data_IF_658744979266
#
_entry.id   IF_658744979266
#
_cell.length_a   1.000
_cell.length_b   1.000
_cell.length_c   1.000
_cell.angle_alpha   90.00
_cell.angle_beta   90.00
_cell.angle_gamma   90.00
#
_symmetry.space_group_name_H-M   'P 1'
#
loop_
_entity.id
_entity.type
_entity.pdbx_description
1 polymer ?
#
# COMPACT_ATOMS: atom_id res chain seq x y z
N UNK A 1 4.65 32.65 36.99
CA UNK A 1 4.55 32.23 37.02
C UNK A 1 3.80 31.90 36.16
N UNK A 2 4.23 31.52 35.45
CA UNK A 2 3.80 30.72 35.21
C UNK A 2 3.27 29.91 34.64
N UNK A 3 3.39 29.98 33.47
CA UNK A 3 3.31 29.67 32.56
C UNK A 3 3.30 28.95 32.36
N UNK A 4 3.35 28.74 32.07
CA UNK A 4 3.45 27.68 31.69
C UNK A 4 3.42 27.30 30.24
N UNK A 5 3.00 27.10 30.26
CA UNK A 5 3.23 25.73 29.58
C UNK A 5 2.56 25.64 28.53
N UNK A 6 2.60 25.31 28.37
CA UNK A 6 2.51 24.70 27.73
C UNK A 6 2.05 24.27 27.43
N UNK A 7 3.09 24.55 26.62
CA UNK A 7 3.15 24.06 25.99
C UNK A 7 2.76 22.87 25.23
N UNK A 8 2.93 22.78 25.17
CA UNK A 8 3.56 21.73 25.01
C UNK A 8 3.01 21.23 24.41
N UNK A 9 2.62 20.69 24.12
CA UNK A 9 2.48 20.55 24.01
C UNK A 9 2.47 19.80 22.32
N UNK A 10 2.33 19.81 22.06
CA UNK A 10 2.18 19.81 21.26
C UNK A 10 2.66 19.10 20.63
N UNK A 11 2.91 18.72 20.50
CA UNK A 11 3.79 18.65 19.78
C UNK A 11 3.72 17.36 19.31
N UNK A 12 3.56 16.80 19.28
CA UNK A 12 3.45 16.22 19.77
C UNK A 12 3.05 15.73 18.35
N UNK A 13 2.62 15.71 18.10
CA UNK A 13 1.86 15.16 17.51
C UNK A 13 2.58 14.90 16.23
N UNK A 14 3.09 14.66 16.04
CA UNK A 14 4.15 14.91 15.30
C UNK A 14 4.21 13.55 15.06
N UNK A 15 4.10 13.35 14.85
CA UNK A 15 4.73 12.38 14.78
C UNK A 15 4.53 11.45 14.18
N UNK A 16 4.43 11.26 14.10
CA UNK A 16 4.09 10.46 12.44
C UNK A 16 4.54 9.90 12.04
N UNK A 17 4.45 10.04 11.90
CA UNK A 17 5.42 9.84 10.61
C UNK A 17 5.57 8.85 10.17
N UNK A 18 6.05 8.13 9.48
CA UNK A 18 6.36 7.00 9.06
C UNK A 18 5.58 6.32 8.06
N UNK A 19 5.18 5.59 8.44
CA UNK A 19 5.04 4.70 6.96
C UNK A 19 3.31 4.95 6.66
N UNK A 20 2.52 6.03 7.23
CA UNK A 20 0.99 6.38 6.70
C UNK A 20 0.60 6.55 5.54
N UNK A 21 -0.36 5.72 5.10
CA UNK A 21 -0.61 6.30 3.42
C UNK A 21 -1.01 7.80 3.42
N UNK A 22 -0.62 8.61 2.67
CA UNK A 22 -0.90 9.62 2.03
C UNK A 22 -2.12 10.03 1.10
N UNK A 23 -2.89 8.93 0.83
CA UNK A 23 -3.89 8.75 0.29
C UNK A 23 -5.22 9.26 0.56
N UNK A 24 -4.96 9.18 1.94
CA UNK A 24 -6.12 9.74 2.53
C UNK A 24 -7.41 10.86 2.39
N UNK A 25 -6.54 11.56 1.42
CA UNK A 25 -7.11 12.39 1.21
C UNK A 25 -7.67 12.80 -0.18
N UNK A 26 -7.50 11.27 -0.66
CA UNK A 26 -7.49 11.28 -2.40
C UNK A 26 -6.96 9.88 -2.71
N UNK A 27 -6.89 9.76 -4.15
CA UNK A 27 -6.38 8.29 -4.48
C UNK A 27 -4.81 8.43 -4.65
N UNK A 28 -4.36 7.44 -4.98
CA UNK A 28 -2.91 7.16 -5.12
C UNK A 28 -2.48 7.45 -6.53
N UNK A 29 -1.56 7.48 -6.60
CA UNK A 29 -0.80 8.44 -7.80
C UNK A 29 -0.01 6.92 -8.65
N UNK A 30 -0.76 6.61 -9.64
CA UNK A 30 -0.09 5.36 -10.46
C UNK A 30 1.43 5.34 -10.95
N UNK A 31 2.03 4.72 -11.04
CA UNK A 31 3.50 4.68 -11.34
C UNK A 31 4.13 5.43 -10.11
N UNK A 32 3.89 5.74 -9.28
CA UNK A 32 4.73 6.89 -8.06
C UNK A 32 5.57 5.53 -7.65
N UNK A 33 7.09 5.92 -7.49
CA UNK A 33 7.48 5.80 -6.69
C UNK A 33 7.38 5.44 -4.78
N UNK A 34 7.60 4.84 -4.25
CA UNK A 34 7.21 4.28 -2.68
C UNK A 34 5.71 4.57 -2.31
N UNK A 35 5.25 4.16 -2.80
CA UNK A 35 3.68 3.95 -2.25
C UNK A 35 3.52 3.00 -1.32
N UNK A 36 3.08 3.19 -0.07
CA UNK A 36 3.08 1.83 0.91
C UNK A 36 1.21 1.45 0.67
N UNK A 37 1.20 0.50 1.09
CA UNK A 37 0.11 -0.25 1.66
C UNK A 37 0.19 -1.64 2.63
N UNK A 38 -0.90 -1.47 3.44
CA UNK A 38 -0.68 -2.36 4.97
C UNK A 38 -2.05 -3.27 4.73
N UNK A 39 -2.04 -4.04 4.48
CA UNK A 39 -3.15 -5.19 4.99
C UNK A 39 -2.25 -6.78 5.23
N UNK A 40 -3.54 -7.40 4.72
CA UNK A 40 -3.52 -8.91 5.10
C UNK A 40 -3.35 -9.55 3.54
N UNK A 41 -2.10 -9.99 4.19
CA UNK A 41 -1.12 -11.17 2.27
C UNK A 41 -2.08 -12.30 2.17
N UNK A 42 -3.14 -12.88 1.37
CA UNK A 42 -3.50 -14.10 1.00
C UNK A 42 -3.09 -14.73 -0.21
N UNK A 43 -3.43 -15.42 -0.08
CA UNK A 43 -3.30 -16.75 -2.14
C UNK A 43 -4.77 -16.82 -2.56
N UNK A 44 -4.68 -16.63 -3.66
CA UNK A 44 -5.74 -16.79 -4.19
C UNK A 44 -5.34 -17.23 -5.44
N UNK A 45 -5.74 -18.42 -6.09
CA UNK A 45 -5.46 -19.06 -7.53
C UNK A 45 -3.95 -19.18 -7.65
N UNK A 46 -3.40 -19.15 -6.63
CA UNK A 46 -1.74 -18.70 -6.81
C UNK A 46 -1.08 -17.37 -7.36
N UNK A 47 -2.30 -16.65 -7.34
CA UNK A 47 -1.77 -15.22 -6.94
C UNK A 47 -1.68 -14.53 -5.37
N UNK A 48 -0.83 -13.86 -5.38
CA UNK A 48 -0.85 -12.66 -3.90
C UNK A 48 -1.85 -11.77 -3.89
N UNK A 49 -2.36 -11.78 -2.88
CA UNK A 49 -3.51 -10.46 -2.80
C UNK A 49 -3.37 -10.20 -1.18
N UNK A 50 -3.66 -8.52 -1.34
CA UNK A 50 -2.94 -7.69 -0.45
C UNK A 50 -4.84 -7.63 0.08
N UNK A 51 -5.32 -8.18 1.08
CA UNK A 51 -6.40 -7.48 1.43
C UNK A 51 -6.39 -6.43 2.56
N UNK A 52 -6.80 -4.96 2.17
CA UNK A 52 -6.66 -3.98 2.75
C UNK A 52 -8.22 -3.44 3.81
N UNK A 53 -7.64 -3.47 5.06
CA UNK A 53 -8.89 -2.81 5.88
C UNK A 53 -10.06 -1.61 4.77
N UNK A 54 -8.96 -0.74 4.20
CA UNK A 54 -9.14 0.28 3.77
C UNK A 54 -9.32 0.64 2.69
N UNK A 55 -9.99 0.29 1.71
CA UNK A 55 -9.87 0.42 0.43
C UNK A 55 -8.71 1.77 0.02
N UNK A 56 -8.49 1.51 -1.20
CA UNK A 56 -7.74 2.21 -1.88
C UNK A 56 -8.05 3.01 -3.57
N UNK A 57 -8.16 4.10 -3.91
CA UNK A 57 -8.17 4.15 -5.09
C UNK A 57 -6.65 4.56 -5.93
N UNK A 58 -7.05 3.92 -6.83
CA UNK A 58 -6.17 5.02 -8.20
C UNK A 58 -6.36 6.17 -9.35
N UNK A 59 -5.37 7.12 -9.61
CA UNK A 59 -5.40 7.95 -10.69
C UNK A 59 -4.02 7.88 -11.25
N UNK A 60 -4.53 7.81 -12.79
CA UNK A 60 -3.33 8.32 -13.50
C UNK A 60 -3.94 8.65 -14.55
N UNK A 61 -2.85 8.83 -15.71
CA UNK A 61 -3.11 9.45 -17.17
C UNK A 61 -3.80 8.43 -18.37
N UNK A 62 -3.44 7.12 -17.71
CA UNK A 62 -4.23 5.79 -18.76
C UNK A 62 -5.04 5.68 -17.94
N UNK A 63 -6.53 5.53 -18.66
CA UNK A 63 -7.37 4.63 -17.98
C UNK A 63 -7.81 3.66 -17.78
N UNK A 64 -6.39 2.86 -17.70
CA UNK A 64 -6.28 1.93 -16.98
C UNK A 64 -5.84 1.98 -15.55
N UNK A 65 -4.93 2.83 -15.47
CA UNK A 65 -4.30 3.39 -14.31
C UNK A 65 -5.65 4.20 -13.37
N UNK A 66 -6.62 4.52 -13.70
CA UNK A 66 -7.90 5.35 -13.25
C UNK A 66 -8.85 4.25 -12.37
N UNK A 67 -8.80 3.59 -11.14
CA UNK A 67 -9.69 2.62 -10.80
C UNK A 67 -10.32 3.31 -9.30
N UNK A 68 -11.50 3.32 -9.51
CA UNK A 68 -12.15 3.49 -8.07
C UNK A 68 -11.56 2.13 -6.57
N UNK A 69 -12.36 3.06 -5.46
CA UNK A 69 -12.21 2.12 -4.53
C UNK A 69 -12.01 0.78 -4.17
N UNK A 70 -10.90 0.14 -4.33
CA UNK A 70 -11.04 -1.48 -4.22
C UNK A 70 -9.93 -1.90 -2.79
N UNK A 71 -10.72 -2.82 -2.32
CA UNK A 71 -9.80 -3.47 -1.16
C UNK A 71 -9.00 -4.56 -1.22
N UNK A 72 -8.52 -4.62 -2.59
CA UNK A 72 -7.41 -5.75 -3.22
C UNK A 72 -6.79 -5.39 -3.85
N UNK A 73 -5.39 -5.56 -3.76
CA UNK A 73 -4.26 -5.73 -4.89
C UNK A 73 -3.32 -6.67 -5.12
N UNK A 74 -3.59 -7.17 -6.28
CA UNK A 74 -2.83 -7.99 -6.33
C UNK A 74 -1.49 -7.47 -6.79
N UNK A 75 -0.50 -8.45 -5.61
CA UNK A 75 0.64 -7.67 -5.59
C UNK A 75 2.17 -9.15 -6.25
N UNK A 76 2.96 -8.40 -6.31
CA UNK A 76 4.17 -9.23 -7.23
C UNK A 76 5.32 -8.56 -6.60
N UNK A 77 6.65 -9.48 -6.31
CA UNK A 77 7.83 -8.74 -5.95
C UNK A 77 8.61 -8.28 -7.25
N UNK A 78 9.49 -7.08 -6.96
CA UNK A 78 10.08 -6.34 -8.09
C UNK A 78 10.90 -7.53 -9.02
N UNK A 79 11.55 -8.50 -7.99
CA UNK A 79 12.77 -9.08 -8.06
C UNK A 79 12.62 -10.49 -7.07
N UNK A 80 13.46 -11.62 -7.43
CA UNK A 80 12.99 -12.54 -6.92
C UNK A 80 13.08 -12.62 -5.54
N UNK A 81 13.83 -12.30 -4.67
CA UNK A 81 14.21 -12.12 -3.80
C UNK A 81 12.98 -11.59 -2.95
N UNK A 82 12.75 -10.53 -3.30
CA UNK A 82 11.44 -9.58 -2.79
C UNK A 82 9.92 -10.38 -2.98
N UNK A 83 9.55 -11.50 -3.80
CA UNK A 83 8.80 -12.04 -4.31
C UNK A 83 8.56 -13.22 -3.49
N UNK A 84 9.88 -13.90 -3.38
CA UNK A 84 10.30 -14.89 -2.02
C UNK A 84 9.61 -14.64 -0.51
N UNK A 85 10.09 -13.28 -0.15
CA UNK A 85 9.62 -12.53 0.95
C UNK A 85 8.11 -12.55 1.20
N UNK A 86 7.68 -12.24 0.06
CA UNK A 86 6.44 -11.99 0.23
C UNK A 86 5.91 -13.31 0.15
N UNK A 87 5.90 -14.40 -0.73
CA UNK A 87 5.66 -15.78 -0.40
C UNK A 87 5.71 -16.43 0.97
N UNK A 88 6.53 -15.75 1.99
CA UNK A 88 6.97 -16.79 3.21
C UNK A 88 5.83 -15.75 4.30
N UNK A 89 5.58 -14.17 3.45
CA UNK A 89 4.79 -13.55 4.58
C UNK A 89 3.03 -13.99 4.25
N UNK A 90 2.71 -14.65 3.78
CA UNK A 90 1.50 -15.09 3.22
C UNK A 90 0.45 -15.56 4.52
N UNK A 91 -0.68 -15.47 4.40
CA UNK A 91 -1.05 -15.48 5.76
C UNK A 91 -1.27 -14.01 6.90
N UNK A 92 -0.36 -13.43 6.98
CA UNK A 92 0.60 -12.26 7.85
C UNK A 92 -0.07 -10.93 7.25
N UNK A 93 -0.63 -9.73 8.41
CA UNK A 93 -0.18 -8.72 7.86
C UNK A 93 1.04 -8.68 7.67
N UNK A 94 1.25 -7.21 6.35
CA UNK A 94 2.42 -6.79 6.17
C UNK A 94 2.08 -5.11 5.73
N UNK A 95 3.62 -4.07 5.49
CA UNK A 95 3.33 -3.50 5.19
C UNK A 95 4.07 -3.33 3.55
N UNK A 96 3.37 -3.07 2.37
CA UNK A 96 4.37 -2.92 1.59
C UNK A 96 4.43 -1.74 0.60
N UNK A 97 5.61 -1.43 0.19
CA UNK A 97 6.12 -0.64 -0.51
C UNK A 97 6.63 -0.88 -2.14
N UNK A 98 5.69 0.13 -2.73
CA UNK A 98 6.43 0.07 -4.00
C UNK A 98 5.43 0.81 -5.09
N UNK A 99 5.19 0.23 -6.37
CA UNK A 99 4.36 1.21 -8.10
C UNK A 99 3.18 0.62 -7.72
N UNK A 100 1.87 0.98 -7.87
CA UNK A 100 0.36 1.01 -7.96
C UNK A 100 0.64 1.35 -9.64
N UNK A 101 -0.47 0.40 -9.99
CA UNK A 101 -0.73 0.33 -11.50
C UNK A 101 -2.17 -0.41 -11.70
N UNK A 102 -3.06 -0.07 -12.25
CA UNK A 102 -4.41 -0.79 -12.94
C UNK A 102 -3.85 -2.21 -14.29
N UNK A 103 -4.79 -2.78 -13.51
CA UNK A 103 -5.03 -4.41 -14.20
C UNK A 103 -4.92 -3.75 -15.39
N UNK A 104 -4.15 -4.56 -16.34
CA UNK A 104 -4.91 -4.41 -18.02
C UNK A 104 -4.85 -6.05 -18.48
N UNK A 105 -4.41 -6.87 -17.64
CA UNK A 105 -4.09 -8.26 -18.40
C UNK A 105 -5.62 -9.10 -17.67
N UNK A 106 -5.86 -10.38 -18.17
CA UNK A 106 -6.52 -11.11 -17.53
C UNK A 106 -6.29 -12.42 -16.81
N UNK A 107 -4.67 -11.71 -16.59
CA UNK A 107 -4.56 -12.39 -15.82
C UNK A 107 -4.24 -12.18 -14.26
N UNK A 108 -4.30 -10.88 -14.16
CA UNK A 108 -4.43 -10.20 -12.52
C UNK A 108 -5.34 -10.57 -11.88
N UNK A 109 -5.36 -10.32 -10.72
CA UNK A 109 -6.52 -11.07 -9.96
C UNK A 109 -7.12 -10.26 -9.08
N UNK A 110 -6.77 -8.71 -9.50
CA UNK A 110 -7.37 -7.36 -8.90
C UNK A 110 -7.74 -6.58 -9.43
N UNK A 111 -8.37 -5.25 -9.35
CA UNK A 111 -7.96 -4.38 -9.98
C UNK A 111 -7.11 -3.27 -10.21
N UNK A 112 -6.26 -3.59 -9.32
CA UNK A 112 -5.11 -2.60 -8.95
C UNK A 112 -4.09 -3.92 -8.48
N UNK A 113 -2.57 -3.68 -9.52
CA UNK A 113 -1.77 -4.45 -9.71
C UNK A 113 -0.29 -3.52 -8.52
N UNK A 114 0.34 -4.15 -7.47
CA UNK A 114 1.21 -3.52 -6.92
C UNK A 114 2.61 -4.46 -7.23
N UNK A 115 3.69 -3.56 -7.75
CA UNK A 115 5.28 -4.11 -7.80
C UNK A 115 5.73 -3.72 -6.48
N UNK A 116 6.27 -4.54 -5.65
CA UNK A 116 6.46 -4.33 -4.27
C UNK A 116 8.30 -4.31 -4.27
N UNK A 117 8.71 -3.22 -3.76
CA UNK A 117 10.27 -3.43 -3.61
C UNK A 117 10.66 -3.55 -2.17
N UNK A 118 9.80 -3.29 -1.74
CA UNK A 118 9.93 -3.47 -0.10
C UNK A 118 9.17 -3.90 0.79
N UNK A 119 8.88 -5.07 1.44
CA UNK A 119 7.83 -5.73 2.20
C UNK A 119 8.67 -5.47 3.62
N UNK A 120 7.90 -5.30 4.87
CA UNK A 120 8.06 -5.49 6.29
C UNK A 120 7.13 -6.02 7.11
N UNK A 121 7.50 -6.40 7.95
CA UNK A 121 6.16 -6.69 9.15
C UNK A 121 5.69 -5.57 9.67
N UNK A 122 4.71 -5.60 9.97
CA UNK A 122 4.14 -4.36 10.68
C UNK A 122 4.54 -4.14 12.10
#
# INVERSE_FOLDING_TARGET
MTKTILAVVLGICVIAGGWGPSWAAGCAVANADGTVAEGRLTVRDDALILEMPQGLCLEGDDEFDQVEATTELHVFGADDAVHGALVKLAGQDVHLRGRLMGAHTQHHKAPIIMEVVEVAAP
#
